data_IF_205032352699
#
_entry.id   IF_205032352699
#
_cell.length_a   1.000
_cell.length_b   1.000
_cell.length_c   1.000
_cell.angle_alpha   90.00
_cell.angle_beta   90.00
_cell.angle_gamma   90.00
#
_symmetry.space_group_name_H-M   'P 1'
#
loop_
_entity.id
_entity.type
_entity.pdbx_description
1 polymer ?
#
# COMPACT_ATOMS: atom_id res chain seq x y z
N UNK A 1 4.24 -8.01 -8.46
CA UNK A 1 3.68 -7.75 -6.87
C UNK A 1 2.68 -8.39 -6.53
N UNK A 2 2.60 -8.65 -5.53
CA UNK A 2 1.35 -9.27 -4.64
C UNK A 2 -0.05 -7.94 -4.49
N UNK A 3 0.65 -6.90 -3.73
CA UNK A 3 -0.35 -6.04 -4.38
C UNK A 3 -0.75 -5.49 -5.68
N UNK A 4 -0.25 -5.10 -6.28
CA UNK A 4 -0.84 -5.19 -7.47
C UNK A 4 -2.32 -5.95 -7.86
N UNK A 5 -1.63 -7.76 -7.51
CA UNK A 5 -2.84 -8.74 -8.21
C UNK A 5 -3.81 -8.48 -7.44
N UNK A 6 -3.66 -7.92 -5.85
CA UNK A 6 -4.39 -7.86 -4.92
C UNK A 6 -5.67 -6.88 -5.54
N UNK A 7 -5.39 -5.78 -5.98
CA UNK A 7 -5.38 -4.31 -6.53
C UNK A 7 -6.44 -5.26 -7.99
N UNK A 8 -5.65 -5.78 -8.93
CA UNK A 8 -6.29 -6.18 -10.04
C UNK A 8 -7.69 -6.94 -9.87
N UNK A 9 -8.01 -7.48 -8.87
CA UNK A 9 -8.59 -9.09 -8.88
C UNK A 9 -10.00 -8.39 -8.12
N UNK A 10 -9.78 -7.90 -7.39
CA UNK A 10 -10.72 -6.53 -6.78
C UNK A 10 -11.15 -5.19 -7.28
N UNK A 11 -10.63 -4.45 -7.69
CA UNK A 11 -11.24 -3.46 -8.25
C UNK A 11 -12.89 -3.28 -7.84
N UNK A 12 -13.06 -2.49 -6.91
CA UNK A 12 -14.75 -1.59 -6.98
C UNK A 12 -14.61 -0.49 -7.42
N UNK A 13 -15.42 -0.53 -8.46
CA UNK A 13 -15.73 0.65 -9.01
C UNK A 13 -16.56 1.66 -7.67
N UNK A 14 -15.68 2.47 -7.23
CA UNK A 14 -16.52 3.16 -6.24
C UNK A 14 -17.25 4.40 -7.02
N UNK A 15 -18.08 4.31 -7.71
CA UNK A 15 -19.38 5.50 -7.65
C UNK A 15 -19.33 6.73 -8.56
N UNK A 16 -20.05 7.18 -9.09
CA UNK A 16 -20.29 7.95 -9.96
C UNK A 16 -20.49 9.90 -10.10
N UNK A 17 -19.42 10.14 -8.59
CA UNK A 17 -18.87 11.49 -7.98
C UNK A 17 -17.87 11.63 -9.11
N UNK A 18 -18.45 13.43 -9.65
CA UNK A 18 -17.17 14.32 -10.71
C UNK A 18 -16.40 14.76 -9.64
N UNK A 19 -14.90 14.16 -9.77
CA UNK A 19 -13.92 15.20 -9.31
C UNK A 19 -12.77 13.97 -8.40
N UNK A 20 -13.05 12.74 -9.17
CA UNK A 20 -11.66 11.92 -8.99
C UNK A 20 -10.81 11.88 -9.08
N UNK A 21 -9.71 12.76 -9.58
CA UNK A 21 -8.51 12.49 -10.19
C UNK A 21 -7.74 13.45 -8.38
N UNK A 22 -6.44 12.35 -8.48
CA UNK A 22 -5.32 13.09 -8.13
C UNK A 22 -4.74 13.32 -6.52
N UNK A 23 -4.54 12.88 -5.30
CA UNK A 23 -3.41 12.79 -5.19
C UNK A 23 -3.19 11.36 -4.27
N UNK A 24 -1.88 11.32 -4.28
CA UNK A 24 -1.30 9.70 -3.52
C UNK A 24 -1.85 8.29 -4.47
N UNK A 25 -1.33 7.52 -4.54
CA UNK A 25 -1.35 6.81 -5.33
C UNK A 25 -1.69 5.43 -4.09
N UNK A 26 -2.90 5.96 -3.76
CA UNK A 26 -3.77 4.64 -2.86
C UNK A 26 -4.96 4.05 -3.61
N UNK A 27 -5.30 2.83 -3.47
CA UNK A 27 -6.07 1.79 -4.17
C UNK A 27 -6.56 0.94 -3.42
N UNK A 28 -8.05 1.45 -4.47
CA UNK A 28 -9.12 0.86 -3.33
C UNK A 28 -9.91 -0.46 -3.92
N UNK A 29 -9.50 -1.44 -2.95
CA UNK A 29 -10.26 -2.77 -3.27
C UNK A 29 -11.40 -2.77 -2.67
N UNK A 30 -12.56 -4.27 -2.94
CA UNK A 30 -13.30 -4.61 -1.82
C UNK A 30 -13.25 -6.26 -1.81
N UNK A 31 -12.99 -6.06 -0.24
CA UNK A 31 -12.38 -7.96 -0.36
C UNK A 31 -14.17 -8.31 0.47
N UNK A 32 -14.78 -9.30 -0.49
CA UNK A 32 -15.69 -10.04 0.10
C UNK A 32 -16.77 -9.02 0.85
N UNK A 33 -17.19 -7.36 0.38
CA UNK A 33 -18.13 -6.73 0.97
C UNK A 33 -17.48 -5.43 1.66
N UNK A 34 -15.96 -5.87 1.85
CA UNK A 34 -15.51 -4.80 2.94
C UNK A 34 -14.59 -3.99 1.96
N UNK A 35 -14.61 -2.43 2.07
CA UNK A 35 -13.64 -1.62 1.11
C UNK A 35 -12.55 -1.84 2.25
N UNK A 36 -11.31 -1.32 1.11
CA UNK A 36 -9.98 -1.33 2.10
C UNK A 36 -9.41 -0.21 1.15
N UNK A 37 -8.65 0.73 1.89
CA UNK A 37 -7.50 1.72 1.26
C UNK A 37 -6.54 0.84 1.46
N UNK A 38 -5.64 0.12 0.17
CA UNK A 38 -4.26 -0.21 0.34
C UNK A 38 -3.00 0.79 -0.14
N UNK A 39 -2.60 0.63 0.91
CA UNK A 39 -1.01 1.82 0.97
C UNK A 39 0.25 1.12 0.32
N UNK A 40 0.87 1.21 -0.68
CA UNK A 40 2.23 0.66 -0.56
C UNK A 40 3.30 1.20 -0.14
N UNK A 41 3.74 0.95 0.94
CA UNK A 41 5.50 1.22 1.69
C UNK A 41 6.32 0.92 0.91
N UNK A 42 7.57 1.80 0.72
CA UNK A 42 8.38 1.17 0.51
C UNK A 42 9.36 0.44 1.24
N UNK A 43 10.25 -0.29 0.94
CA UNK A 43 10.89 -1.41 1.74
C UNK A 43 11.65 -0.59 2.78
N UNK A 44 11.67 -1.39 4.05
CA UNK A 44 12.13 -0.63 5.51
C UNK A 44 13.10 -1.37 6.00
N UNK A 45 14.32 -0.51 5.15
CA UNK A 45 15.79 -0.66 5.83
C UNK A 45 16.72 0.28 6.19
N UNK A 46 17.47 0.22 6.62
CA UNK A 46 18.50 1.32 6.81
C UNK A 46 19.33 1.16 5.49
N UNK A 47 19.74 2.80 5.11
CA UNK A 47 20.05 3.39 4.03
C UNK A 47 20.90 4.57 3.89
N UNK A 48 22.12 5.28 3.50
CA UNK A 48 22.34 6.36 3.51
C UNK A 48 21.91 7.45 2.42
N UNK A 49 21.08 6.95 1.19
CA UNK A 49 20.38 7.30 0.28
C UNK A 49 19.35 7.95 0.85
N UNK A 50 19.07 9.48 0.74
CA UNK A 50 18.65 10.58 1.39
C UNK A 50 17.15 10.15 0.98
N UNK A 51 17.16 10.09 -0.12
CA UNK A 51 15.41 9.88 -1.26
C UNK A 51 14.61 8.60 -0.65
N UNK A 52 15.31 7.40 0.02
CA UNK A 52 15.26 6.58 0.68
C UNK A 52 15.35 5.96 1.94
N UNK A 53 15.43 7.22 2.43
CA UNK A 53 15.39 7.08 3.63
C UNK A 53 14.08 8.44 4.07
N UNK A 54 13.86 9.08 3.50
CA UNK A 54 12.74 10.02 2.93
C UNK A 54 11.24 8.66 2.94
N UNK A 55 11.50 7.82 1.88
CA UNK A 55 10.73 6.53 1.76
C UNK A 55 10.55 5.69 3.51
N UNK A 56 10.87 5.49 3.59
CA UNK A 56 11.44 4.22 5.15
C UNK A 56 10.38 5.43 6.36
N UNK A 57 10.54 6.91 6.31
CA UNK A 57 9.90 7.66 7.53
C UNK A 57 8.63 7.66 6.89
N UNK A 58 8.41 7.86 5.80
CA UNK A 58 6.85 8.03 5.44
C UNK A 58 6.32 6.63 5.83
N UNK A 59 6.62 5.72 5.47
CA UNK A 59 6.53 3.84 5.40
C UNK A 59 6.19 3.67 6.98
N UNK A 60 6.96 4.55 7.53
CA UNK A 60 6.96 4.08 8.98
C UNK A 60 5.70 4.88 9.90
N UNK A 61 5.33 6.25 9.06
CA UNK A 61 4.28 6.81 9.33
C UNK A 61 2.84 6.20 9.05
N UNK A 62 2.77 5.32 8.01
CA UNK A 62 2.19 4.89 7.69
C UNK A 62 1.51 3.17 8.20
N UNK A 63 2.42 3.03 8.86
CA UNK A 63 2.47 1.88 9.64
C UNK A 63 1.81 1.77 11.15
N UNK A 64 2.17 3.03 11.59
CA UNK A 64 1.15 3.81 12.84
C UNK A 64 0.11 4.12 12.58
N UNK A 65 -0.14 4.88 11.56
CA UNK A 65 -1.67 4.84 11.22
C UNK A 65 -2.62 3.57 10.35
N UNK A 66 -1.99 2.53 10.20
CA UNK A 66 -2.73 1.82 9.58
C UNK A 66 -4.02 0.78 10.27
N UNK A 67 -4.98 0.62 9.98
CA UNK A 67 -6.07 -0.03 10.65
C UNK A 67 -5.55 -1.39 11.35
N UNK A 68 -4.59 -2.14 9.51
CA UNK A 68 -4.58 -3.38 9.18
C UNK A 68 -2.95 -3.61 8.44
N UNK A 69 -2.03 -4.34 8.98
CA UNK A 69 -0.69 -4.40 8.45
C UNK A 69 -0.49 -5.81 7.66
N UNK A 70 -0.23 -6.00 6.19
CA UNK A 70 -0.22 -7.67 5.28
C UNK A 70 1.33 -7.17 5.60
N UNK A 71 1.94 -8.21 6.42
CA UNK A 71 3.02 -8.93 6.62
C UNK A 71 3.33 -9.81 4.98
N UNK A 72 4.23 -9.20 4.11
CA UNK A 72 4.38 -10.82 3.31
C UNK A 72 5.95 -10.68 3.00
N UNK A 73 6.02 -12.02 3.36
CA UNK A 73 7.69 -12.56 3.36
C UNK A 73 7.36 -13.52 2.16
N UNK A 74 8.94 -13.40 1.50
CA UNK A 74 9.38 -14.19 0.88
C UNK A 74 10.52 -15.42 1.12
N UNK A 75 9.63 -16.93 0.93
CA UNK A 75 9.94 -17.83 1.24
C UNK A 75 11.86 -17.77 0.58
N UNK A 76 12.11 -17.59 0.04
CA UNK A 76 13.38 -17.27 -1.11
C UNK A 76 14.63 -16.55 -0.27
N UNK A 77 14.15 -15.39 0.16
CA UNK A 77 15.15 -14.78 1.29
C UNK A 77 15.23 -15.18 2.27
N UNK A 78 16.67 -15.34 2.88
CA UNK A 78 16.88 -15.83 4.23
C UNK A 78 16.12 -14.37 5.25
N UNK A 79 15.87 -14.93 6.48
CA UNK A 79 15.45 -14.14 7.28
C UNK A 79 15.75 -12.97 8.32
#
# INVERSE_FOLDING_TARGET
SLLNSLVHENKAIVTDIPGTTRDVIEEYVNVRGVPLRLVDTAGIRETEDIVERIGVEKSRQVLKEADLILLVLNYSDEL
#
